data_IF_795633602886
#
_entry.id   IF_795633602886
#
_cell.length_a   1.000
_cell.length_b   1.000
_cell.length_c   1.000
_cell.angle_alpha   90.00
_cell.angle_beta   90.00
_cell.angle_gamma   90.00
#
_symmetry.space_group_name_H-M   'P 1'
#
loop_
_entity.id
_entity.type
_entity.pdbx_description
1 polymer ?
#
# COMPACT_ATOMS: atom_id res chain seq x y z
N UNK A 1 0.45 14.51 20.89
CA UNK A 1 0.60 15.65 19.95
C UNK A 1 -0.98 15.43 19.50
N UNK A 2 -1.71 16.72 18.14
CA UNK A 2 -2.88 16.63 18.56
C UNK A 2 -2.76 15.81 17.71
N UNK A 3 -3.90 14.48 18.02
CA UNK A 3 -3.83 13.55 17.55
C UNK A 3 -5.36 13.63 16.27
N UNK A 4 -5.68 14.67 15.80
CA UNK A 4 -6.68 14.71 14.80
C UNK A 4 -5.80 15.19 13.73
N UNK A 5 -6.55 14.09 12.46
CA UNK A 5 -5.86 14.67 11.13
C UNK A 5 -6.78 15.62 10.90
N UNK A 6 -5.75 16.68 10.55
CA UNK A 6 -5.86 18.19 10.06
C UNK A 6 -6.29 18.17 7.96
N UNK A 7 -7.10 18.67 7.82
CA UNK A 7 -7.21 19.12 6.61
C UNK A 7 -5.77 18.97 5.54
N UNK A 8 -4.98 20.21 6.47
CA UNK A 8 -3.65 20.16 5.50
C UNK A 8 -2.97 18.23 5.67
N UNK A 9 -2.88 17.45 6.92
CA UNK A 9 -2.41 15.87 6.71
C UNK A 9 -3.71 15.06 6.12
N UNK A 10 -4.53 15.23 5.93
CA UNK A 10 -5.59 14.60 5.30
C UNK A 10 -4.97 14.53 3.39
N UNK A 11 -4.96 15.95 3.03
CA UNK A 11 -4.50 16.13 1.76
C UNK A 11 -3.09 15.29 1.66
N UNK A 12 -1.82 15.21 2.58
CA UNK A 12 -0.95 15.03 2.11
C UNK A 12 -0.92 13.41 2.10
N UNK A 13 -1.42 12.98 3.27
CA UNK A 13 -2.16 11.54 2.65
C UNK A 13 -2.97 11.05 1.45
N UNK A 14 -3.71 11.40 1.11
CA UNK A 14 -4.85 11.68 -0.36
C UNK A 14 -4.06 11.09 -1.49
N UNK A 15 -2.84 12.39 -1.27
CA UNK A 15 -1.57 12.44 -2.21
C UNK A 15 -0.61 10.82 -2.49
N UNK A 16 -0.06 10.55 -0.79
CA UNK A 16 0.52 9.79 -1.19
C UNK A 16 -0.28 8.71 -1.20
N UNK A 17 -1.41 8.38 -1.33
CA UNK A 17 -2.45 7.01 -1.75
C UNK A 17 -2.61 7.05 -3.22
N UNK A 18 -2.23 8.88 -4.07
CA UNK A 18 -2.49 8.44 -5.28
C UNK A 18 -4.24 8.41 -5.57
N UNK A 19 -4.66 9.04 -4.25
CA UNK A 19 -6.35 9.21 -4.87
C UNK A 19 -6.60 10.48 -4.64
N UNK A 20 -7.00 10.72 -5.80
CA UNK A 20 -8.38 11.70 -6.41
C UNK A 20 -9.98 11.96 -5.73
N UNK A 21 -9.97 12.94 -4.50
CA UNK A 21 -10.96 13.06 -3.88
C UNK A 21 -11.68 14.50 -4.18
N UNK A 22 -13.28 14.84 -4.40
CA UNK A 22 -14.14 15.78 -4.46
C UNK A 22 -13.50 16.47 -2.74
N UNK A 23 -14.05 18.03 -2.61
CA UNK A 23 -14.26 18.32 -1.53
C UNK A 23 -15.38 17.86 -0.59
N UNK A 24 -16.52 17.47 -0.83
CA UNK A 24 -17.32 16.90 -0.12
C UNK A 24 -16.97 15.42 0.62
N UNK A 25 -16.43 14.71 -0.40
CA UNK A 25 -16.06 13.17 -0.15
C UNK A 25 -14.57 13.32 0.99
N UNK A 26 -13.67 14.52 0.71
CA UNK A 26 -12.52 14.74 1.50
C UNK A 26 -13.36 14.93 2.45
N UNK A 27 -13.48 16.01 2.99
CA UNK A 27 -14.13 15.90 4.29
C UNK A 27 -15.22 15.26 5.27
N UNK A 28 -15.79 14.65 4.42
CA UNK A 28 -16.57 12.98 4.71
C UNK A 28 -15.28 12.08 5.65
N UNK A 29 -14.66 11.71 4.93
CA UNK A 29 -13.70 10.40 4.83
C UNK A 29 -12.47 11.10 6.17
N UNK A 30 -12.74 12.48 6.07
CA UNK A 30 -11.37 13.03 7.45
C UNK A 30 -12.02 12.77 8.09
N UNK A 31 -13.82 13.05 8.70
CA UNK A 31 -14.22 12.63 9.37
C UNK A 31 -14.37 11.13 10.32
N UNK A 32 -14.80 10.63 9.12
CA UNK A 32 -14.67 9.49 9.42
C UNK A 32 -13.08 8.39 9.78
N UNK A 33 -12.20 9.15 9.51
CA UNK A 33 -10.51 8.30 9.63
C UNK A 33 -10.50 8.75 11.04
N UNK A 34 -10.64 10.38 11.39
CA UNK A 34 -10.54 10.52 12.68
C UNK A 34 -11.42 9.64 13.64
N UNK A 35 -12.72 9.47 13.24
CA UNK A 35 -13.66 8.49 14.27
C UNK A 35 -12.70 7.22 14.41
N UNK A 36 -12.17 6.47 13.63
CA UNK A 36 -11.48 5.21 13.07
C UNK A 36 -10.23 5.43 14.26
N UNK A 37 -9.60 6.58 14.69
CA UNK A 37 -8.44 6.61 15.27
C UNK A 37 -9.13 6.44 17.05
N UNK A 38 -10.21 6.69 17.48
CA UNK A 38 -10.59 6.70 18.48
C UNK A 38 -11.04 5.46 18.48
N UNK A 39 -11.19 4.28 17.94
CA UNK A 39 -10.33 2.90 18.23
C UNK A 39 -9.02 2.15 18.06
N UNK A 40 -8.71 2.59 17.45
CA UNK A 40 -6.86 2.54 17.57
C UNK A 40 -6.54 2.64 18.90
N UNK A 41 -6.65 3.89 19.34
CA UNK A 41 -6.47 4.53 20.73
C UNK A 41 -6.90 3.46 22.28
N UNK A 42 -8.00 2.87 21.93
CA UNK A 42 -8.51 2.31 22.65
C UNK A 42 -7.78 0.78 22.91
N UNK A 43 -6.95 0.92 21.68
CA UNK A 43 -6.43 -0.73 21.57
C UNK A 43 -5.00 -0.42 22.07
N UNK A 44 -4.20 0.92 21.78
CA UNK A 44 -3.00 1.30 22.30
C UNK A 44 -3.04 1.72 24.39
N UNK A 45 -4.33 1.06 24.75
CA UNK A 45 -4.48 1.65 26.08
C UNK A 45 -4.03 0.30 26.82
N UNK A 46 -4.05 -1.16 25.67
CA UNK A 46 -3.61 -2.61 26.07
C UNK A 46 -2.07 -2.43 25.82
N UNK A 47 -1.33 -3.03 27.64
CA UNK A 47 0.04 -2.44 27.66
C UNK A 47 0.78 -3.94 27.18
N UNK A 48 1.62 -3.78 26.05
CA UNK A 48 2.21 -5.16 25.64
C UNK A 48 3.41 -4.84 26.45
N UNK A 49 4.09 -5.70 26.75
CA UNK A 49 5.30 -5.76 27.49
C UNK A 49 6.35 -5.79 26.50
N UNK A 50 7.78 -5.06 26.56
CA UNK A 50 8.93 -4.65 25.77
C UNK A 50 9.47 -5.94 25.06
N UNK A 51 9.43 -7.14 26.02
CA UNK A 51 9.83 -8.56 25.68
C UNK A 51 9.13 -9.08 24.49
N UNK A 52 7.64 -8.58 23.86
CA UNK A 52 7.11 -9.40 23.13
C UNK A 52 7.20 -8.56 21.84
N UNK A 53 8.01 -9.39 21.15
CA UNK A 53 8.15 -9.37 19.37
C UNK A 53 6.99 -9.00 18.86
N UNK A 54 7.21 -8.25 17.90
CA UNK A 54 5.91 -7.64 17.08
C UNK A 54 5.62 -9.33 16.11
N UNK A 55 4.27 -9.57 15.99
CA UNK A 55 4.06 -10.86 15.10
C UNK A 55 3.80 -10.59 13.59
N UNK A 56 5.45 -10.42 12.92
CA UNK A 56 4.89 -10.41 11.52
C UNK A 56 4.55 -11.54 10.94
N UNK A 57 4.17 -12.73 11.25
CA UNK A 57 3.83 -13.77 10.76
C UNK A 57 2.91 -14.46 11.50
N UNK A 58 1.47 -14.89 11.03
CA UNK A 58 0.31 -16.07 11.88
C UNK A 58 1.21 -17.45 12.29
N UNK A 59 2.67 -17.48 11.89
CA UNK A 59 2.67 -19.03 11.79
C UNK A 59 4.12 -18.85 12.05
N UNK A 60 4.61 -19.91 12.83
CA UNK A 60 6.38 -20.20 12.99
C UNK A 60 6.99 -20.22 11.53
N UNK A 61 8.32 -19.81 10.84
CA UNK A 61 8.81 -20.59 9.67
C UNK A 61 9.91 -21.19 10.46
N UNK A 62 9.60 -22.77 11.16
CA UNK A 62 10.98 -23.20 11.42
C UNK A 62 12.03 -23.48 10.29
N UNK A 63 13.19 -24.31 10.67
CA UNK A 63 13.71 -24.85 9.98
C UNK A 63 13.27 -25.94 8.84
N UNK A 64 11.85 -26.75 9.14
CA UNK A 64 11.35 -27.77 8.08
C UNK A 64 10.59 -27.17 7.45
N UNK A 65 9.65 -25.49 7.69
CA UNK A 65 8.60 -25.20 7.57
C UNK A 65 8.68 -24.05 6.45
N UNK A 66 10.02 -24.40 6.23
CA UNK A 66 10.49 -22.70 5.60
C UNK A 66 11.10 -23.51 3.64
N UNK A 67 10.24 -22.66 2.87
CA UNK A 67 10.33 -23.59 1.49
C UNK A 67 11.84 -23.40 1.33
N UNK A 68 12.15 -24.41 0.25
CA UNK A 68 13.38 -24.38 -0.19
C UNK A 68 13.37 -22.81 -1.35
N UNK A 69 14.58 -22.11 -1.44
CA UNK A 69 14.95 -21.50 -2.23
C UNK A 69 14.59 -21.43 -3.41
N UNK A 70 14.34 -20.85 -4.22
CA UNK A 70 13.82 -20.37 -5.79
C UNK A 70 15.40 -21.02 -6.50
N UNK A 71 15.53 -22.25 -7.55
CA UNK A 71 17.22 -22.57 -8.40
C UNK A 71 16.84 -21.36 -9.39
N UNK A 72 18.15 -20.86 -9.52
CA UNK A 72 18.46 -20.30 -10.47
C UNK A 72 18.28 -21.00 -12.36
N UNK A 73 17.17 -20.92 -12.32
CA UNK A 73 16.70 -21.53 -13.70
C UNK A 73 16.09 -20.69 -14.32
N UNK A 74 16.30 -20.15 -15.76
CA UNK A 74 16.09 -19.91 -16.61
C UNK A 74 14.47 -20.35 -17.39
N UNK A 75 13.28 -19.99 -16.47
CA UNK A 75 11.71 -20.19 -17.41
C UNK A 75 11.16 -18.68 -18.40
N UNK A 76 11.50 -19.24 -19.52
CA UNK A 76 10.45 -18.71 -20.60
C UNK A 76 9.20 -18.28 -20.43
N UNK A 77 8.66 -17.03 -19.92
CA UNK A 77 7.30 -16.74 -19.33
C UNK A 77 5.90 -17.05 -20.02
N UNK A 78 6.22 -16.64 -22.14
CA UNK A 78 5.45 -17.38 -23.26
C UNK A 78 3.31 -15.58 -22.81
N UNK A 79 3.58 -15.31 -21.23
CA UNK A 79 2.76 -14.54 -21.10
C UNK A 79 2.58 -13.16 -21.77
N UNK A 80 3.54 -12.64 -22.63
CA UNK A 80 3.69 -11.42 -22.84
C UNK A 80 2.57 -10.56 -23.72
N UNK A 81 2.20 -11.61 -24.65
CA UNK A 81 0.69 -11.22 -25.37
C UNK A 81 -0.36 -11.56 -24.34
N UNK A 82 -0.61 -12.17 -23.37
CA UNK A 82 -2.00 -12.45 -22.72
C UNK A 82 -1.81 -11.06 -21.07
N UNK A 83 -0.87 -10.78 -21.50
CA UNK A 83 -0.27 -9.53 -20.14
C UNK A 83 -0.64 -8.38 -21.38
N UNK A 84 -0.02 -7.90 -22.47
CA UNK A 84 -0.28 -6.69 -23.14
C UNK A 84 -2.29 -6.67 -23.61
N UNK A 85 -2.72 -8.41 -23.91
CA UNK A 85 -4.33 -7.99 -24.36
C UNK A 85 -4.84 -7.33 -22.61
N UNK A 86 -4.73 -7.38 -21.30
CA UNK A 86 -5.49 -6.66 -20.62
C UNK A 86 -5.16 -5.47 -20.15
N UNK A 87 -4.42 -4.57 -21.04
CA UNK A 87 -3.71 -3.35 -21.21
C UNK A 87 -4.69 -2.41 -21.59
N UNK A 88 -5.00 -1.21 -20.85
CA UNK A 88 -5.83 -0.22 -20.94
C UNK A 88 -5.82 0.36 -22.45
N UNK A 89 -4.30 0.94 -22.91
CA UNK A 89 -3.18 1.06 -24.10
C UNK A 89 -2.56 0.47 -24.36
N UNK A 90 -1.59 0.21 -25.94
CA UNK A 90 -0.75 -0.75 -25.76
C UNK A 90 -0.44 0.41 -27.13
N UNK A 91 0.70 0.18 -27.61
CA UNK A 91 1.26 0.37 -29.09
C UNK A 91 2.67 -0.32 -28.80
N UNK A 92 3.13 -1.24 -30.16
CA UNK A 92 4.45 -1.73 -30.53
C UNK A 92 4.79 -2.75 -29.49
N UNK A 93 3.20 -3.49 -28.50
CA UNK A 93 4.54 -4.03 -27.52
C UNK A 93 4.31 -3.74 -26.32
N UNK A 94 4.12 -2.39 -25.86
CA UNK A 94 4.43 -2.17 -24.76
C UNK A 94 3.29 -1.25 -24.48
N UNK A 95 2.90 -1.25 -22.57
CA UNK A 95 2.33 -0.28 -22.47
C UNK A 95 2.34 1.44 -22.35
N UNK A 96 0.59 1.66 -23.15
CA UNK A 96 1.05 3.71 -23.30
C UNK A 96 0.71 4.25 -21.92
N UNK A 97 1.35 4.81 -21.39
CA UNK A 97 1.15 5.97 -20.35
C UNK A 97 1.27 7.07 -20.57
N UNK A 98 0.60 8.17 -19.73
CA UNK A 98 1.34 9.57 -20.28
C UNK A 98 2.76 9.80 -19.62
N UNK A 99 2.90 10.89 -20.38
CA UNK A 99 4.68 11.59 -20.40
C UNK A 99 4.87 11.44 -18.58
N UNK A 100 5.52 10.73 -17.80
CA UNK A 100 6.15 10.76 -16.92
C UNK A 100 7.09 12.21 -16.49
N UNK A 101 6.82 13.39 -15.84
CA UNK A 101 7.86 14.64 -15.77
C UNK A 101 8.42 14.08 -14.69
N UNK A 102 9.66 14.20 -15.70
CA UNK A 102 11.03 14.29 -14.45
C UNK A 102 11.26 15.58 -13.82
N UNK A 103 10.83 15.68 -12.69
CA UNK A 103 11.28 17.03 -12.33
C UNK A 103 12.53 17.56 -12.65
N UNK A 104 12.76 19.06 -12.40
CA UNK A 104 14.15 19.38 -13.05
C UNK A 104 15.24 18.79 -12.27
N UNK A 105 16.31 18.64 -13.44
CA UNK A 105 17.34 18.15 -12.69
C UNK A 105 18.53 19.09 -11.98
#
# INVERSE_FOLDING_TARGET
>A
MSDIITPELFTYLVNLAALELGPEEADYLRRQLNNQLKAIRELERIPVPDDVPPAAHGVTFGPTERPALRDDVITLSGLAAAILAQAPEIDEGYFVVPEISHGPA
#
